data_IF_441020838951
#
_entry.id   IF_441020838951
#
_cell.length_a   1.000
_cell.length_b   1.000
_cell.length_c   1.000
_cell.angle_alpha   90.00
_cell.angle_beta   90.00
_cell.angle_gamma   90.00
#
_symmetry.space_group_name_H-M   'P 1'
#
loop_
_entity.id
_entity.type
_entity.pdbx_description
1 polymer ?
#
# COMPACT_ATOMS: atom_id res chain seq x y z
N UNK A 1 -39.83 -7.76 -3.59
CA UNK A 1 -40.47 -6.24 -3.58
C UNK A 1 -40.51 -6.18 -5.34
N UNK A 2 -41.03 -5.06 -5.55
CA UNK A 2 -41.37 -4.53 -6.57
C UNK A 2 -39.85 -3.57 -7.23
N UNK A 3 -39.03 -3.76 -8.27
CA UNK A 3 -38.09 -2.53 -8.38
C UNK A 3 -38.94 -1.54 -8.52
N UNK A 4 -37.43 -0.35 -8.44
CA UNK A 4 -37.72 1.06 -8.24
C UNK A 4 -37.78 1.38 -9.67
N UNK A 5 -38.95 2.37 -10.08
CA UNK A 5 -38.75 3.67 -11.17
C UNK A 5 -36.88 3.69 -12.06
N UNK A 6 -35.93 4.01 -10.93
CA UNK A 6 -34.73 4.27 -10.97
C UNK A 6 -34.37 2.96 -11.63
N UNK A 7 -34.32 1.90 -11.19
CA UNK A 7 -34.13 0.37 -11.73
C UNK A 7 -34.80 0.52 -13.18
N UNK A 8 -35.60 1.08 -13.88
CA UNK A 8 -36.26 0.62 -15.32
C UNK A 8 -35.80 1.54 -16.05
N UNK A 9 -35.41 2.91 -15.33
CA UNK A 9 -34.44 3.95 -16.30
C UNK A 9 -33.07 3.67 -16.22
N UNK A 10 -32.28 3.23 -15.34
CA UNK A 10 -31.10 2.38 -15.78
C UNK A 10 -31.02 1.35 -16.90
N UNK A 11 -32.14 0.23 -16.81
CA UNK A 11 -32.10 -0.87 -17.94
C UNK A 11 -32.55 -0.27 -18.88
N UNK A 12 -33.32 1.25 -19.53
CA UNK A 12 -33.89 1.65 -20.47
C UNK A 12 -32.46 2.30 -21.13
N UNK A 13 -31.84 3.08 -20.18
CA UNK A 13 -30.44 3.85 -20.64
C UNK A 13 -28.88 2.67 -20.95
N UNK A 14 -29.60 1.15 -21.33
CA UNK A 14 -28.66 0.51 -21.45
C UNK A 14 -27.35 -0.17 -20.60
N UNK A 15 -28.03 -0.16 -19.20
CA UNK A 15 -27.27 -0.75 -18.38
C UNK A 15 -26.07 -0.40 -18.09
N UNK A 16 -25.83 0.97 -17.87
CA UNK A 16 -24.58 2.07 -18.20
C UNK A 16 -23.86 1.80 -16.48
N UNK A 17 -22.80 1.44 -16.16
CA UNK A 17 -22.00 1.19 -14.91
C UNK A 17 -20.64 2.07 -14.88
N UNK A 18 -20.28 2.69 -13.94
CA UNK A 18 -18.68 3.32 -14.28
C UNK A 18 -19.02 3.39 -12.33
N UNK A 19 -17.81 3.16 -11.86
CA UNK A 19 -16.90 3.24 -10.04
C UNK A 19 -16.97 4.32 -10.27
N UNK A 20 -17.20 5.43 -9.54
CA UNK A 20 -16.50 6.52 -9.53
C UNK A 20 -14.71 6.44 -9.29
N UNK A 21 -13.96 7.39 -9.79
CA UNK A 21 -12.64 7.58 -9.71
C UNK A 21 -11.59 7.27 -8.34
N UNK A 22 -12.32 7.64 -7.22
CA UNK A 22 -11.59 7.36 -5.94
C UNK A 22 -11.64 6.33 -5.76
N UNK A 23 -13.08 5.56 -5.84
CA UNK A 23 -13.14 3.96 -5.30
C UNK A 23 -12.35 3.29 -6.55
N UNK A 24 -12.51 3.60 -7.83
CA UNK A 24 -11.55 2.76 -8.84
C UNK A 24 -9.90 2.84 -8.43
N UNK A 25 -9.38 3.87 -8.09
CA UNK A 25 -8.39 4.20 -7.88
C UNK A 25 -7.97 3.07 -6.21
N UNK A 26 -8.70 3.10 -5.35
CA UNK A 26 -8.30 2.36 -4.02
C UNK A 26 -8.98 1.04 -4.71
N UNK A 27 -9.85 0.53 -5.33
CA UNK A 27 -9.89 -0.40 -5.76
C UNK A 27 -8.58 -0.98 -6.51
N UNK A 28 -7.95 -0.55 -8.01
CA UNK A 28 -6.95 -1.15 -8.27
C UNK A 28 -5.44 -1.24 -7.32
N UNK A 29 -5.55 -0.14 -6.06
CA UNK A 29 -4.58 -0.41 -5.51
C UNK A 29 -4.45 -1.56 -4.44
N UNK A 30 -5.69 -1.80 -3.89
CA UNK A 30 -5.85 -3.12 -3.38
C UNK A 30 -5.82 -4.32 -4.08
N UNK A 31 -6.24 -4.11 -5.14
CA UNK A 31 -6.12 -5.93 -5.62
C UNK A 31 -4.86 -5.84 -6.32
N UNK A 32 -3.60 -4.82 -6.71
CA UNK A 32 -2.71 -4.49 -6.72
C UNK A 32 -1.19 -5.44 -5.79
N UNK A 33 -2.56 -5.38 -4.60
CA UNK A 33 -2.08 -6.28 -2.99
C UNK A 33 -2.70 -7.08 -2.59
N UNK A 34 -3.12 -7.82 -3.71
CA UNK A 34 -3.46 -9.48 -3.96
C UNK A 34 -5.12 -9.71 -3.18
N UNK A 35 -6.03 -8.43 -2.74
CA UNK A 35 -7.04 -8.48 -2.10
C UNK A 35 -8.23 -8.26 -3.18
N UNK A 36 -9.39 -9.32 -3.11
CA UNK A 36 -10.49 -9.13 -3.52
C UNK A 36 -11.25 -8.28 -3.12
N UNK A 37 -11.74 -7.56 -4.19
CA UNK A 37 -12.90 -6.18 -4.25
C UNK A 37 -13.66 -6.55 -5.23
N UNK A 38 -15.24 -6.54 -4.46
CA UNK A 38 -16.04 -5.82 -5.40
C UNK A 38 -16.74 -5.02 -5.67
N UNK A 39 -17.54 -4.57 -6.71
CA UNK A 39 -17.65 -2.98 -6.86
C UNK A 39 -19.42 -3.00 -7.64
N UNK A 40 -19.65 -3.78 -8.33
CA UNK A 40 -20.56 -4.45 -9.22
C UNK A 40 -21.97 -4.78 -8.18
N UNK A 41 -22.93 -4.75 -7.97
CA UNK A 41 -24.16 -5.25 -7.06
C UNK A 41 -25.02 -5.86 -7.57
N UNK A 42 -24.87 -6.76 -6.83
CA UNK A 42 -26.04 -8.13 -7.07
C UNK A 42 -27.31 -7.68 -7.61
N UNK A 43 -28.28 -8.73 -7.85
CA UNK A 43 -29.41 -8.45 -8.48
C UNK A 43 -30.12 -8.07 -7.66
N UNK A 44 -30.35 -8.58 -6.19
CA UNK A 44 -31.25 -8.25 -5.43
C UNK A 44 -30.98 -6.85 -4.69
N UNK A 45 -29.75 -6.30 -4.69
CA UNK A 45 -29.57 -4.58 -4.55
C UNK A 45 -30.02 -3.86 -5.61
N UNK A 46 -30.08 -4.31 -7.26
CA UNK A 46 -30.52 -3.59 -8.00
C UNK A 46 -31.99 -3.80 -8.37
N UNK A 47 -32.42 -4.66 -7.55
CA UNK A 47 -34.35 -4.94 -7.41
C UNK A 47 -34.73 -3.98 -6.23
N UNK A 48 -33.90 -3.63 -5.54
CA UNK A 48 -34.33 -3.02 -4.11
C UNK A 48 -35.16 -2.15 -4.39
N UNK A 49 -36.55 -1.91 -3.38
CA UNK A 49 -37.12 -0.83 -3.12
C UNK A 49 -36.50 0.36 -3.14
N UNK A 50 -35.34 0.72 -2.62
CA UNK A 50 -34.69 1.84 -2.00
C UNK A 50 -32.93 1.07 -2.52
N UNK A 51 -32.97 1.45 -3.81
CA UNK A 51 -31.61 0.74 -4.18
C UNK A 51 -30.68 1.78 -3.30
N UNK A 52 -29.28 1.09 -3.03
CA UNK A 52 -28.19 1.64 -2.02
C UNK A 52 -26.83 1.96 -2.88
N UNK A 53 -25.64 2.14 -2.47
CA UNK A 53 -24.41 2.52 -2.83
C UNK A 53 -23.74 2.34 -3.58
N UNK A 54 -23.65 0.51 -3.70
CA UNK A 54 -23.78 0.06 -5.26
C UNK A 54 -24.43 -0.45 -6.27
N UNK A 55 -25.80 0.11 -6.25
CA UNK A 55 -26.39 0.29 -7.50
C UNK A 55 -25.84 1.48 -8.36
N UNK A 56 -26.19 1.27 -9.42
CA UNK A 56 -25.87 2.88 -10.51
C UNK A 56 -27.18 3.87 -10.42
N UNK A 57 -27.53 3.83 -9.47
CA UNK A 57 -29.01 4.82 -9.37
C UNK A 57 -29.43 5.15 -7.80
N UNK A 58 -28.18 4.79 -6.89
CA UNK A 58 -28.27 4.39 -5.63
C UNK A 58 -29.34 5.84 -5.00
N UNK A 59 -30.16 5.98 -4.12
CA UNK A 59 -31.13 6.60 -3.71
C UNK A 59 -30.43 7.11 -2.19
N UNK A 60 -29.19 6.43 -1.82
CA UNK A 60 -28.63 6.75 -0.61
C UNK A 60 -27.45 7.81 -0.74
N UNK A 61 -27.09 8.55 -2.34
CA UNK A 61 -26.23 9.41 -2.39
C UNK A 61 -26.19 10.22 -1.40
N UNK A 62 -24.90 11.04 -0.97
CA UNK A 62 -24.65 12.26 -0.19
C UNK A 62 -23.41 13.04 -1.14
N UNK A 63 -23.48 14.33 -0.71
CA UNK A 63 -24.53 15.64 -0.56
C UNK A 63 -26.06 15.72 -1.18
N UNK A 64 -25.90 15.07 -2.01
CA UNK A 64 -27.04 14.66 -3.00
C UNK A 64 -27.53 13.36 -3.66
N UNK A 65 -28.32 12.95 -3.99
CA UNK A 65 -28.79 11.93 -5.43
C UNK A 65 -27.26 11.61 -6.11
N UNK A 66 -26.54 10.37 -6.39
CA UNK A 66 -25.81 10.09 -7.47
C UNK A 66 -26.64 9.91 -8.70
N UNK A 67 -25.55 10.63 -9.41
CA UNK A 67 -25.50 10.77 -10.71
C UNK A 67 -25.87 9.13 -11.12
N UNK A 68 -27.15 9.08 -11.96
CA UNK A 68 -26.94 7.77 -12.98
C UNK A 68 -26.49 7.40 -13.92
N UNK A 69 -25.54 6.07 -13.26
CA UNK A 69 -25.06 5.38 -13.84
C UNK A 69 -23.51 5.29 -13.12
N UNK A 70 -23.47 5.40 -12.00
CA UNK A 70 -22.21 6.10 -11.34
C UNK A 70 -22.26 4.44 -9.86
N UNK A 71 -21.90 4.09 -9.52
CA UNK A 71 -21.77 3.43 -8.68
C UNK A 71 -20.60 3.74 -7.36
N UNK A 72 -21.16 3.60 -6.14
CA UNK A 72 -20.14 4.84 -5.07
C UNK A 72 -19.73 3.63 -4.22
N UNK A 73 -19.65 2.48 -3.64
CA UNK A 73 -19.24 1.27 -3.11
C UNK A 73 -18.51 0.23 -3.66
N UNK A 74 -17.60 -0.12 -2.68
CA UNK A 74 -17.01 -0.75 -2.35
C UNK A 74 -16.93 -2.20 -1.76
N UNK A 75 -16.21 -3.23 -2.09
CA UNK A 75 -16.86 -4.79 -0.96
C UNK A 75 -15.52 -4.80 -0.75
N UNK A 76 -14.48 -4.71 0.32
CA UNK A 76 -13.09 -5.69 0.36
C UNK A 76 -13.06 -6.94 1.03
N UNK A 77 -13.17 -8.02 0.40
CA UNK A 77 -13.15 -9.24 0.66
C UNK A 77 -11.65 -9.75 1.47
N UNK A 78 -11.92 -10.56 2.72
CA UNK A 78 -11.41 -10.81 3.34
C UNK A 78 -10.11 -12.05 2.51
N UNK A 79 -8.82 -11.63 2.19
CA UNK A 79 -8.15 -13.20 1.29
C UNK A 79 -8.37 -14.81 1.99
N UNK A 80 -9.31 -14.97 2.89
CA UNK A 80 -9.62 -15.95 3.64
C UNK A 80 -10.64 -16.06 4.65
N UNK A 81 -11.47 -16.92 5.07
CA UNK A 81 -12.32 -16.71 5.85
C UNK A 81 -11.86 -17.42 6.80
N UNK A 82 -11.10 -16.86 7.85
CA UNK A 82 -10.54 -17.06 8.91
C UNK A 82 -10.09 -15.87 9.78
N UNK A 83 -9.52 -15.92 11.20
CA UNK A 83 -9.54 -15.12 11.91
C UNK A 83 -8.28 -14.36 11.59
N UNK A 84 -7.11 -14.78 10.86
CA UNK A 84 -6.31 -13.61 9.85
C UNK A 84 -6.62 -13.02 8.74
N UNK A 85 -7.46 -13.38 8.13
CA UNK A 85 -8.39 -12.75 7.01
C UNK A 85 -9.00 -11.72 7.36
N UNK A 86 -10.19 -11.67 8.68
CA UNK A 86 -10.97 -10.99 9.34
C UNK A 86 -9.50 -9.73 10.16
N UNK A 87 -8.34 -10.12 11.16
CA UNK A 87 -7.76 -9.22 11.31
C UNK A 87 -7.29 -8.13 9.91
N UNK A 88 -6.77 -9.08 8.93
CA UNK A 88 -6.74 -7.87 7.42
C UNK A 88 -7.39 -7.11 7.41
N UNK A 89 -8.62 -6.98 7.59
CA UNK A 89 -9.75 -6.16 6.75
C UNK A 89 -9.70 -5.94 8.02
N UNK A 90 -10.17 -5.88 9.15
CA UNK A 90 -10.20 -5.22 10.40
C UNK A 90 -8.81 -4.06 10.28
N UNK A 91 -7.98 -3.98 10.09
CA UNK A 91 -6.71 -3.25 10.03
C UNK A 91 -7.04 -2.48 8.26
N UNK A 92 -7.08 -2.87 7.39
CA UNK A 92 -7.55 -1.77 6.41
C UNK A 92 -8.63 -0.99 6.80
N UNK A 93 -9.94 -1.53 7.21
CA UNK A 93 -10.90 -0.42 7.86
C UNK A 93 -9.97 0.63 9.42
N UNK A 94 -9.19 0.35 9.62
CA UNK A 94 -8.55 1.38 11.19
C UNK A 94 -7.73 1.81 10.10
N UNK A 95 -7.25 1.79 9.44
CA UNK A 95 -6.12 2.74 8.90
C UNK A 95 -6.72 3.33 8.06
N UNK A 96 -8.12 2.96 6.87
CA UNK A 96 -8.71 4.13 6.21
C UNK A 96 -9.63 4.96 6.88
N UNK A 97 -9.92 4.56 8.71
CA UNK A 97 -10.36 5.75 9.62
C UNK A 97 -9.73 6.55 10.17
N UNK A 98 -8.45 5.80 10.42
CA UNK A 98 -7.44 6.56 11.08
C UNK A 98 -7.09 8.46 10.25
N UNK A 99 -7.31 7.74 8.51
CA UNK A 99 -5.98 8.70 7.65
C UNK A 99 -7.79 9.75 7.52
N UNK A 100 -8.98 9.14 7.70
CA UNK A 100 -10.38 9.92 7.26
C UNK A 100 -10.62 10.81 8.54
N UNK A 101 -9.92 10.27 9.84
CA UNK A 101 -10.29 11.08 10.78
C UNK A 101 -9.17 12.44 10.81
N UNK A 102 -8.11 11.67 10.19
CA UNK A 102 -6.88 12.89 10.11
C UNK A 102 -6.70 13.87 9.42
N UNK A 103 -7.99 13.65 8.08
CA UNK A 103 -8.38 14.58 7.23
C UNK A 103 -7.36 14.43 5.80
N UNK A 104 -6.70 13.17 5.60
CA UNK A 104 -6.08 13.20 4.39
C UNK A 104 -6.70 13.45 3.24
N UNK A 105 -5.94 13.63 2.04
CA UNK A 105 -6.92 14.00 0.95
C UNK A 105 -7.24 12.89 0.20
N UNK A 106 -6.85 11.61 0.57
CA UNK A 106 -7.19 10.91 -0.78
C UNK A 106 -8.14 9.82 0.13
N UNK A 107 -8.83 10.04 1.39
CA UNK A 107 -10.31 9.30 1.97
C UNK A 107 -10.57 10.18 1.98
N UNK A 108 -10.99 11.33 2.05
CA UNK A 108 -11.49 12.60 2.04
C UNK A 108 -12.81 12.62 1.23
N UNK A 109 -13.57 11.78 0.04
CA UNK A 109 -14.15 11.24 -0.84
C UNK A 109 -15.07 9.92 -0.32
N UNK A 110 -14.47 9.39 1.06
CA UNK A 110 -15.56 7.79 1.52
C UNK A 110 -16.77 9.18 2.42
N UNK A 111 -17.70 8.48 2.66
CA UNK A 111 -18.97 8.84 3.22
C UNK A 111 -19.09 7.84 4.44
N UNK A 112 -18.66 7.08 4.54
CA UNK A 112 -19.04 5.63 5.25
C UNK A 112 -18.40 4.47 4.96
N UNK A 113 -17.82 3.27 6.39
CA UNK A 113 -16.96 2.60 6.02
C UNK A 113 -18.27 1.36 7.36
N UNK A 114 -18.59 0.26 6.44
CA UNK A 114 -19.05 -1.21 7.46
C UNK A 114 -17.87 -1.59 7.32
N UNK A 115 -17.36 -1.98 8.69
CA UNK A 115 -16.37 -3.12 8.96
C UNK A 115 -16.87 -3.84 10.27
N UNK A 116 -16.31 -5.37 10.15
CA UNK A 116 -16.17 -5.88 11.46
C UNK A 116 -14.73 -6.35 12.08
N UNK A 117 -14.64 -6.46 13.48
CA UNK A 117 -13.79 -6.06 13.79
C UNK A 117 -12.92 -7.59 14.40
N UNK A 118 -12.27 -7.66 15.30
CA UNK A 118 -11.57 -9.59 14.94
C UNK A 118 -12.56 -10.13 15.63
N UNK A 119 -12.97 -9.49 16.92
CA UNK A 119 -14.25 -10.04 17.36
C UNK A 119 -16.01 -10.28 16.75
N UNK A 120 -15.66 -10.06 15.83
CA UNK A 120 -16.77 -10.16 14.75
C UNK A 120 -17.76 -9.05 15.12
N UNK A 121 -17.72 -7.59 15.81
CA UNK A 121 -18.38 -6.77 16.00
C UNK A 121 -18.55 -5.71 14.82
N UNK A 122 -19.50 -6.03 14.32
CA UNK A 122 -19.39 -5.06 12.86
C UNK A 122 -20.27 -3.72 13.18
N UNK A 123 -18.98 -2.40 12.96
CA UNK A 123 -19.45 -1.07 13.01
C UNK A 123 -19.45 -0.53 11.52
N UNK A 124 -20.69 0.88 11.77
CA UNK A 124 -20.37 1.92 10.52
C UNK A 124 -19.58 2.91 11.58
N UNK A 125 -18.60 3.19 10.82
CA UNK A 125 -18.07 4.65 10.81
C UNK A 125 -18.40 5.53 9.57
N UNK A 126 -19.20 6.51 10.24
CA UNK A 126 -19.76 7.51 8.97
C UNK A 126 -19.57 9.06 9.19
N UNK A 127 -19.42 9.79 8.41
CA UNK A 127 -18.57 11.34 8.37
C UNK A 127 -19.47 11.81 7.62
N UNK A 128 -20.93 12.14 7.49
CA UNK A 128 -22.17 12.78 6.70
C UNK A 128 -23.50 12.46 7.56
N UNK A 129 -23.96 13.34 8.01
CA UNK A 129 -23.54 15.23 8.26
C UNK A 129 -22.85 15.22 9.22
N UNK A 130 -22.53 14.45 9.81
CA UNK A 130 -21.78 14.39 11.00
C UNK A 130 -20.60 13.48 11.22
N UNK A 131 -20.01 13.58 12.19
CA UNK A 131 -18.32 11.90 12.55
C UNK A 131 -19.18 11.51 13.62
N UNK A 132 -20.16 9.87 12.87
CA UNK A 132 -20.81 9.37 13.99
C UNK A 132 -20.22 7.56 13.83
N UNK A 133 -20.42 6.55 14.92
CA UNK A 133 -20.39 5.75 14.76
C UNK A 133 -21.34 4.60 15.84
N UNK A 134 -21.63 3.08 14.26
CA UNK A 134 -22.94 2.69 14.93
C UNK A 134 -22.96 1.52 14.67
N UNK A 135 -23.59 0.75 15.76
CA UNK A 135 -23.59 -1.14 14.85
C UNK A 135 -24.33 -1.16 13.30
N UNK A 136 -23.79 -2.11 12.82
CA UNK A 136 -24.04 -2.56 11.29
C UNK A 136 -23.94 -3.78 11.62
N UNK A 137 -25.02 -4.66 10.52
CA UNK A 137 -25.35 -6.06 10.59
C UNK A 137 -24.29 -6.40 9.30
N UNK A 138 -23.88 -5.84 8.26
CA UNK A 138 -23.36 -5.77 6.98
C UNK A 138 -21.63 -6.16 7.24
N UNK A 139 -21.56 -7.56 7.59
CA UNK A 139 -20.78 -8.43 8.28
C UNK A 139 -19.66 -9.26 6.77
N UNK A 140 -18.78 -9.62 7.38
CA UNK A 140 -17.70 -10.45 6.98
C UNK A 140 -16.94 -9.86 6.11
N UNK A 141 -16.92 -8.50 5.56
CA UNK A 141 -16.07 -7.30 4.14
C UNK A 141 -15.80 -6.09 5.16
N UNK A 142 -14.90 -5.13 4.27
CA UNK A 142 -14.34 -4.23 4.49
C UNK A 142 -15.89 -3.31 3.11
N UNK A 143 -17.32 -2.98 3.86
CA UNK A 143 -17.63 -1.98 3.03
C UNK A 143 -17.41 -0.72 3.07
N UNK A 144 -16.92 -0.05 1.41
CA UNK A 144 -16.65 1.55 2.04
C UNK A 144 -17.45 2.42 0.35
N UNK A 145 -18.13 3.17 1.24
CA UNK A 145 -19.21 4.08 0.49
C UNK A 145 -18.74 5.60 -0.03
N UNK A 146 -18.48 5.89 -0.79
CA UNK A 146 -17.76 7.28 -1.66
C UNK A 146 -19.28 8.53 -1.70
N UNK A 147 -18.98 9.43 -1.28
CA UNK A 147 -19.97 10.71 -1.90
C UNK A 147 -19.96 10.83 -3.34
N UNK A 148 -21.32 11.47 -3.39
CA UNK A 148 -21.87 11.14 -4.67
C UNK A 148 -21.40 13.12 -5.72
N UNK A 149 -20.54 13.72 -5.00
CA UNK A 149 -19.97 14.95 -5.15
C UNK A 149 -18.52 14.71 -5.56
N UNK A 150 -18.29 13.50 -6.01
CA UNK A 150 -16.45 13.19 -5.86
C UNK A 150 -16.26 12.23 -6.96
N UNK A 151 -17.52 12.08 -7.86
CA UNK A 151 -17.41 11.07 -9.21
C UNK A 151 -16.23 11.35 -10.08
N UNK A 152 -16.02 12.24 -10.45
CA UNK A 152 -14.39 12.40 -10.59
C UNK A 152 -12.85 12.95 -10.24
N UNK A 153 -13.13 12.71 -8.87
CA UNK A 153 -11.87 13.56 -7.85
C UNK A 153 -10.82 12.56 -7.89
N UNK A 154 -9.88 12.74 -8.13
CA UNK A 154 -8.73 12.40 -8.31
C UNK A 154 -7.63 12.40 -7.52
N UNK A 155 -8.39 12.68 -5.90
CA UNK A 155 -7.33 12.66 -5.12
C UNK A 155 -6.98 11.12 -4.09
N UNK A 156 -7.47 10.19 -4.66
CA UNK A 156 -6.98 8.92 -4.38
C UNK A 156 -6.30 8.22 -5.03
N UNK A 157 -6.08 8.84 -6.34
CA UNK A 157 -5.04 7.90 -7.39
C UNK A 157 -3.76 7.58 -6.61
N UNK A 158 -3.08 7.96 -5.70
CA UNK A 158 -1.88 7.87 -5.32
C UNK A 158 -1.86 7.38 -3.74
N UNK A 159 -3.04 7.07 -3.42
CA UNK A 159 -3.78 6.90 -1.97
C UNK A 159 -2.98 5.14 -2.04
N UNK A 160 -2.74 4.76 -0.87
CA UNK A 160 -2.29 3.09 -0.63
C UNK A 160 -2.12 3.07 0.91
N UNK A 161 -3.56 2.37 1.39
CA UNK A 161 -3.95 2.22 3.17
C UNK A 161 -2.98 0.84 3.59
N UNK A 162 -2.23 0.42 2.34
CA UNK A 162 -1.42 -0.57 2.94
C UNK A 162 0.33 -0.20 2.89
N UNK A 163 0.55 1.03 2.14
CA UNK A 163 2.33 0.97 2.41
C UNK A 163 2.29 2.34 3.85
N UNK A 164 1.44 2.72 4.19
CA UNK A 164 1.18 3.56 5.28
C UNK A 164 0.84 2.88 7.22
N UNK A 165 0.36 1.19 6.64
CA UNK A 165 -0.05 0.63 7.90
C UNK A 165 1.32 0.08 8.40
N UNK A 166 0.96 -0.22 9.91
CA UNK A 166 1.74 -1.01 10.74
C UNK A 166 2.89 -2.05 10.36
N UNK A 167 4.19 -1.95 9.83
CA UNK A 167 5.27 -2.78 8.72
C UNK A 167 4.71 -4.26 9.25
N UNK A 168 3.87 -4.90 10.05
CA UNK A 168 3.75 -6.31 10.02
C UNK A 168 2.59 -6.43 9.70
N UNK A 169 1.41 -5.59 8.52
CA UNK A 169 0.68 -5.70 7.45
C UNK A 169 1.02 -6.71 6.07
N UNK A 170 2.52 -6.73 6.18
CA UNK A 170 2.78 -6.95 4.47
C UNK A 170 3.70 -8.30 4.80
N UNK A 171 4.13 -9.06 6.15
CA UNK A 171 4.57 -9.76 6.64
C UNK A 171 3.79 -10.96 7.06
N UNK A 172 4.27 -12.30 5.98
CA UNK A 172 3.56 -13.53 6.55
C UNK A 172 3.55 -14.40 7.67
N UNK A 173 2.90 -15.20 8.36
CA UNK A 173 3.75 -15.16 9.40
C UNK A 173 5.12 -16.20 10.08
N UNK A 174 5.28 -16.78 9.34
CA UNK A 174 6.94 -16.94 8.86
C UNK A 174 7.71 -15.65 9.26
N UNK A 175 7.59 -14.57 7.99
CA UNK A 175 8.20 -13.77 8.30
C UNK A 175 7.96 -12.70 9.30
N UNK A 176 6.56 -12.87 10.28
CA UNK A 176 6.86 -12.00 11.41
C UNK A 176 7.54 -12.90 12.22
N UNK A 177 7.45 -14.61 12.30
CA UNK A 177 8.50 -15.08 13.39
C UNK A 177 9.69 -14.74 13.28
N UNK A 178 10.42 -14.88 11.89
CA UNK A 178 11.27 -14.70 11.55
C UNK A 178 11.74 -13.43 12.25
N UNK A 179 11.17 -12.33 11.80
CA UNK A 179 11.73 -11.23 12.31
C UNK A 179 11.29 -10.78 13.99
N UNK A 180 10.82 -11.65 14.53
CA UNK A 180 10.67 -11.62 16.29
C UNK A 180 12.09 -12.07 16.47
N UNK A 181 12.33 -13.32 16.01
CA UNK A 181 13.65 -14.20 16.40
C UNK A 181 14.88 -13.75 15.98
N UNK A 182 14.54 -12.37 15.20
CA UNK A 182 15.30 -11.27 14.26
C UNK A 182 15.89 -10.11 15.43
N UNK A 183 14.93 -9.79 16.19
CA UNK A 183 14.61 -8.75 16.93
C UNK A 183 14.97 -9.18 18.57
N UNK A 184 14.94 -10.74 18.87
CA UNK A 184 15.18 -11.25 20.17
C UNK A 184 17.15 -11.21 19.70
N UNK A 185 17.22 -12.07 18.95
CA UNK A 185 19.05 -11.73 18.46
C UNK A 185 19.61 -10.60 18.32
N UNK A 186 19.26 -9.69 18.07
CA UNK A 186 19.53 -8.35 18.12
C UNK A 186 20.25 -7.38 19.21
N UNK A 187 19.02 -8.06 20.13
CA UNK A 187 19.08 -7.76 21.61
C UNK A 187 20.06 -7.63 22.50
N UNK A 188 20.49 -9.44 22.45
CA UNK A 188 21.56 -10.20 23.34
C UNK A 188 21.83 -11.28 22.99
N UNK A 189 23.19 -11.34 21.36
CA UNK A 189 23.82 -12.69 21.27
C UNK A 189 24.27 -14.06 21.75
N UNK A 190 24.30 -13.64 23.99
CA UNK A 190 24.17 -15.29 24.28
C UNK A 190 22.06 -15.70 24.67
N UNK A 191 21.65 -14.72 23.90
CA UNK A 191 20.29 -15.44 24.28
C UNK A 191 20.04 -16.51 23.90
N UNK A 192 19.56 -17.65 24.21
CA UNK A 192 19.31 -19.09 23.36
C UNK A 192 18.12 -18.63 22.62
N UNK A 193 17.83 -19.48 21.81
CA UNK A 193 16.30 -18.51 21.45
C UNK A 193 15.04 -18.64 22.46
N UNK A 194 15.37 -19.60 23.43
CA UNK A 194 14.15 -19.29 24.47
C UNK A 194 14.85 -18.61 25.24
N UNK A 195 14.85 -17.18 25.94
CA UNK A 195 15.86 -16.16 26.35
C UNK A 195 15.36 -15.92 27.76
N UNK A 196 16.76 -15.14 28.44
CA UNK A 196 16.47 -15.15 29.94
C UNK A 196 16.46 -13.76 30.55
N UNK A 197 15.81 -13.62 31.23
CA UNK A 197 15.19 -12.50 31.82
C UNK A 197 15.89 -11.19 32.25
N UNK A 198 16.97 -11.04 32.34
CA UNK A 198 17.97 -9.51 32.70
C UNK A 198 18.98 -9.24 31.93
N UNK A 199 19.26 -9.01 31.09
CA UNK A 199 20.31 -8.53 30.34
C UNK A 199 20.19 -7.05 29.36
N UNK A 200 21.01 -6.38 29.94
CA UNK A 200 21.30 -5.26 29.61
C UNK A 200 22.35 -4.78 28.66
N UNK A 201 22.11 -4.02 27.23
CA UNK A 201 22.86 -3.99 26.38
C UNK A 201 24.49 -3.69 26.36
N UNK A 202 24.94 -3.57 25.35
CA UNK A 202 26.30 -3.22 24.82
C UNK A 202 26.66 -3.43 22.97
N UNK A 203 26.32 -2.83 22.29
CA UNK A 203 26.70 -2.90 20.97
C UNK A 203 27.78 -2.94 20.34
N UNK A 204 27.96 -4.18 19.16
CA UNK A 204 29.19 -4.74 18.55
C UNK A 204 29.51 -3.86 17.32
N UNK A 205 30.37 -4.28 16.29
CA UNK A 205 30.97 -3.75 15.23
C UNK A 205 30.46 -2.92 13.74
N UNK A 206 29.71 -4.65 13.48
CA UNK A 206 29.02 -4.51 12.50
C UNK A 206 27.93 -3.42 12.19
N UNK A 207 27.10 -2.92 13.69
CA UNK A 207 26.42 -1.94 13.39
C UNK A 207 26.28 -0.30 13.43
N UNK A 208 27.59 -0.38 13.73
CA UNK A 208 28.49 0.54 12.94
C UNK A 208 28.80 1.05 11.67
N UNK A 209 29.18 -0.18 11.10
CA UNK A 209 29.50 -0.11 9.47
C UNK A 209 27.96 0.10 9.02
N UNK A 210 26.41 -0.34 9.58
CA UNK A 210 24.81 -0.16 8.90
C UNK A 210 24.85 1.72 9.10
N UNK A 211 24.72 1.48 10.39
CA UNK A 211 24.83 3.11 10.85
C UNK A 211 26.03 4.11 9.50
N UNK A 212 26.97 3.92 9.48
CA UNK A 212 27.75 4.93 8.70
C UNK A 212 27.30 4.28 6.90
N UNK A 213 26.82 2.93 6.67
CA UNK A 213 25.46 2.83 5.42
C UNK A 213 24.72 3.86 5.32
N UNK A 214 24.05 3.78 6.07
CA UNK A 214 22.48 4.90 6.13
C UNK A 214 23.48 6.06 5.77
N UNK A 215 23.87 6.63 7.00
CA UNK A 215 24.27 8.29 6.64
C UNK A 215 25.04 8.34 5.68
N UNK A 216 25.24 7.17 4.66
CA UNK A 216 26.20 7.39 3.43
C UNK A 216 25.12 8.01 2.32
N UNK A 217 24.27 7.08 2.29
CA UNK A 217 22.76 7.38 1.60
C UNK A 217 22.39 8.76 1.82
N UNK A 218 21.98 8.93 3.50
CA UNK A 218 21.61 10.41 3.29
C UNK A 218 22.73 11.58 3.25
N UNK A 219 24.01 11.19 2.96
CA UNK A 219 24.43 12.67 1.99
C UNK A 219 24.49 12.41 0.79
N UNK A 220 24.29 10.78 0.05
CA UNK A 220 24.17 10.98 -1.29
C UNK A 220 22.40 11.66 -1.91
N UNK A 221 21.70 11.42 -0.77
CA UNK A 221 20.68 11.73 -1.29
C UNK A 221 20.69 13.64 -1.23
N UNK A 222 21.22 14.18 0.12
CA UNK A 222 21.29 15.11 -0.20
C UNK A 222 21.89 16.28 -0.84
N UNK A 223 23.00 15.69 -1.22
CA UNK A 223 23.66 16.10 -2.53
C UNK A 223 23.38 16.23 -3.72
N UNK A 224 22.21 14.67 -3.93
CA UNK A 224 21.33 15.03 -5.58
C UNK A 224 19.84 16.04 -5.39
N UNK A 225 19.65 16.62 -3.78
CA UNK A 225 18.68 17.35 -3.87
C UNK A 225 19.31 18.64 -4.05
N UNK A 226 20.31 18.87 -3.18
CA UNK A 226 21.42 20.37 -3.89
C UNK A 226 21.48 20.33 -5.34
N UNK A 227 21.77 18.68 -6.22
CA UNK A 227 22.45 19.55 -7.69
C UNK A 227 20.97 19.68 -8.33
N UNK A 228 19.77 18.87 -7.82
CA UNK A 228 18.22 19.14 -8.15
C UNK A 228 17.97 20.90 -8.36
N UNK A 229 18.25 21.25 -7.16
CA UNK A 229 18.41 22.92 -7.24
C UNK A 229 19.46 23.73 -7.59
N UNK A 230 20.52 23.42 -7.77
CA UNK A 230 21.62 24.22 -8.58
C UNK A 230 21.27 24.05 -10.54
N UNK A 231 20.55 22.86 -10.80
CA UNK A 231 19.92 22.83 -12.26
C UNK A 231 18.33 23.77 -12.29
N UNK A 232 18.13 23.98 -10.98
CA UNK A 232 16.92 24.74 -11.20
C UNK A 232 17.16 26.31 -11.52
N UNK A 233 18.22 26.53 -10.48
CA UNK A 233 18.48 27.54 -10.59
C UNK A 233 19.57 28.32 -11.70
N UNK A 234 20.00 27.75 -12.17
CA UNK A 234 20.98 27.54 -13.67
C UNK A 234 19.47 27.46 -14.74
N UNK A 235 17.80 26.88 -14.70
CA UNK A 235 17.12 27.01 -15.44
C UNK A 235 16.34 28.15 -15.04
N UNK A 236 16.64 28.98 -13.80
CA UNK A 236 15.63 30.43 -13.52
C UNK A 236 16.56 31.50 -14.33
N UNK A 237 17.83 31.16 -14.44
CA UNK A 237 18.96 32.27 -14.83
C UNK A 237 18.86 32.51 -16.18
N UNK A 238 18.62 31.32 -16.46
CA UNK A 238 18.21 31.23 -18.15
C UNK A 238 16.69 32.22 -18.79
N UNK A 239 15.46 31.88 -17.91
CA UNK A 239 14.61 32.50 -18.23
C UNK A 239 13.98 33.83 -17.73
N UNK A 240 15.23 34.71 -17.24
CA UNK A 240 15.26 35.51 -16.77
C UNK A 240 16.48 36.84 -17.79
N UNK A 241 17.35 36.15 -18.48
CA UNK A 241 18.22 37.04 -19.10
C UNK A 241 17.95 36.89 -21.43
N UNK A 242 17.70 38.31 -21.30
CA UNK A 242 16.96 38.51 -22.68
C UNK A 242 18.56 38.15 -23.83
N UNK A 243 18.40 37.56 -24.57
CA UNK A 243 18.92 37.43 -26.33
C UNK A 243 20.36 37.69 -26.14
N UNK A 244 21.31 36.78 -25.24
CA UNK A 244 22.60 35.89 -25.39
C UNK A 244 23.04 34.98 -24.55
N UNK A 245 22.42 33.79 -25.40
CA UNK A 245 22.64 32.80 -24.33
C UNK A 245 23.61 31.82 -25.02
N UNK A 246 25.36 31.63 -23.84
CA UNK A 246 26.35 31.19 -24.08
C UNK A 246 25.75 29.65 -24.34
N UNK A 247 25.66 29.16 -25.48
CA UNK A 247 25.21 27.98 -25.43
C UNK A 247 26.56 26.71 -25.24
N UNK A 248 27.67 27.32 -25.39
CA UNK A 248 29.11 26.64 -24.96
C UNK A 248 28.60 26.62 -23.56
N UNK A 249 28.72 27.26 -22.72
CA UNK A 249 28.50 26.93 -21.42
C UNK A 249 27.80 26.03 -20.80
N UNK A 250 26.45 25.69 -21.54
CA UNK A 250 25.59 24.63 -21.51
C UNK A 250 25.85 23.12 -21.79
N UNK A 251 26.38 23.42 -23.17
CA UNK A 251 26.84 21.81 -23.58
C UNK A 251 27.75 21.44 -22.88
N UNK A 252 28.78 22.51 -22.25
CA UNK A 252 29.75 21.71 -21.08
C UNK A 252 29.43 21.69 -19.70
N UNK A 253 28.19 22.13 -19.38
CA UNK A 253 27.54 21.81 -18.07
C UNK A 253 26.80 20.09 -18.80
N UNK A 254 26.07 20.64 -19.25
CA UNK A 254 25.02 19.00 -19.77
C UNK A 254 26.07 17.39 -19.90
N UNK A 255 27.25 18.00 -20.82
CA UNK A 255 28.43 16.72 -20.89
C UNK A 255 29.09 16.74 -19.67
N UNK A 256 29.37 17.28 -18.68
CA UNK A 256 29.89 17.02 -17.52
C UNK A 256 28.74 16.37 -16.74
N UNK A 257 27.47 16.51 -16.28
CA UNK A 257 26.91 16.13 -15.43
C UNK A 257 26.35 14.68 -16.23
N UNK A 258 26.41 14.55 -17.94
CA UNK A 258 26.47 13.10 -18.88
C UNK A 258 27.52 12.03 -17.97
N UNK A 259 28.97 12.69 -18.05
CA UNK A 259 30.26 11.94 -17.28
C UNK A 259 29.61 11.64 -15.78
N UNK A 260 29.08 12.20 -15.11
CA UNK A 260 28.73 11.75 -13.88
C UNK A 260 27.68 11.34 -13.42
N UNK A 261 26.56 10.99 -14.60
CA UNK A 261 25.70 10.15 -14.01
C UNK A 261 25.96 8.70 -14.87
N UNK A 262 26.89 8.50 -15.93
CA UNK A 262 27.35 7.18 -16.93
C UNK A 262 28.57 6.58 -15.37
N UNK A 263 29.10 7.75 -14.79
CA UNK A 263 30.13 7.18 -13.82
C UNK A 263 29.63 6.39 -12.47
N UNK A 264 28.27 7.06 -12.11
CA UNK A 264 27.29 6.49 -10.91
C UNK A 264 26.33 4.92 -11.68
N UNK A 265 26.67 4.78 -13.13
CA UNK A 265 25.57 4.09 -13.48
C UNK A 265 26.48 2.71 -13.59
N UNK A 266 28.01 3.32 -13.45
CA UNK A 266 29.54 2.20 -14.00
C UNK A 266 29.60 1.83 -12.61
N UNK A 267 29.43 2.33 -11.70
CA UNK A 267 29.82 2.13 -10.14
C UNK A 267 28.35 1.33 -9.67
N UNK A 268 27.16 1.59 -9.65
CA UNK A 268 26.38 0.80 -9.35
C UNK A 268 26.17 -0.64 -10.43
N UNK A 269 26.53 -0.76 -11.39
CA UNK A 269 26.49 -1.80 -12.24
C UNK A 269 27.60 -2.65 -11.92
N UNK A 270 29.12 -2.59 -11.19
CA UNK A 270 29.70 -3.07 -10.69
C UNK A 270 29.31 -3.39 -8.89
N UNK A 271 28.58 -2.75 -8.60
CA UNK A 271 27.88 -2.89 -6.87
C UNK A 271 26.77 -4.09 -7.31
N UNK A 272 25.80 -4.45 -8.33
CA UNK A 272 25.05 -5.32 -8.89
C UNK A 272 25.86 -6.39 -8.82
N UNK A 273 27.06 -6.81 -9.82
CA UNK A 273 27.94 -7.24 -10.32
C UNK A 273 28.33 -8.18 -8.78
N UNK A 274 28.40 -7.42 -8.20
CA UNK A 274 29.13 -8.06 -6.31
C UNK A 274 27.59 -8.78 -5.75
N UNK A 275 27.21 -8.43 -5.84
CA UNK A 275 25.70 -8.72 -4.92
C UNK A 275 25.08 -10.28 -5.69
N UNK A 276 25.10 -9.62 -7.11
CA UNK A 276 25.01 -11.39 -7.85
C UNK A 276 25.68 -12.48 -7.52
N UNK A 277 26.81 -12.00 -7.45
CA UNK A 277 28.36 -12.69 -7.22
C UNK A 277 27.83 -13.34 -5.53
N UNK A 278 27.55 -12.27 -4.80
CA UNK A 278 27.60 -12.84 -3.18
C UNK A 278 25.73 -13.68 -3.12
N UNK A 279 25.50 -13.38 -3.93
CA UNK A 279 23.93 -14.16 -3.96
C UNK A 279 24.21 -15.64 -4.29
N UNK A 280 24.98 -15.99 -5.64
CA UNK A 280 25.47 -17.36 -6.00
C UNK A 280 25.97 -17.97 -5.25
N UNK A 281 27.05 -17.54 -4.35
CA UNK A 281 27.81 -18.38 -3.47
C UNK A 281 26.78 -18.71 -2.59
N UNK A 282 26.04 -17.90 -1.95
CA UNK A 282 24.59 -18.32 -0.63
C UNK A 282 24.00 -19.74 -1.42
N UNK A 283 23.55 -19.40 -2.50
CA UNK A 283 22.57 -20.38 -3.22
C UNK A 283 23.72 -21.91 -3.12
N UNK A 284 24.42 -21.63 -3.98
CA UNK A 284 25.09 -22.78 -3.58
C UNK A 284 25.53 -23.10 -2.16
N UNK A 285 25.99 -22.60 -1.24
CA UNK A 285 26.36 -22.90 -0.06
C UNK A 285 24.88 -23.28 0.78
N UNK A 286 23.99 -23.17 0.33
CA UNK A 286 22.50 -23.70 0.62
C UNK A 286 22.32 -25.49 -0.23
N UNK A 287 22.98 -25.20 -1.27
CA UNK A 287 22.43 -26.72 -2.00
C UNK A 287 23.48 -27.25 -1.59
N UNK A 288 24.81 -27.34 -1.25
CA UNK A 288 25.68 -28.44 -0.65
C UNK A 288 24.78 -28.60 1.04
N UNK A 289 24.48 -27.66 1.56
CA UNK A 289 23.88 -28.13 2.62
C UNK A 289 22.22 -29.03 2.20
N UNK A 290 21.76 -29.10 1.39
CA UNK A 290 20.27 -29.28 1.49
C UNK A 290 21.00 -31.24 0.86
N UNK A 291 22.04 -31.37 0.09
CA UNK A 291 22.99 -32.82 -0.45
C UNK A 291 23.62 -33.35 0.73
N UNK A 292 23.89 -32.69 1.90
CA UNK A 292 24.43 -33.44 3.37
C UNK A 292 23.40 -34.26 3.80
N UNK A 293 22.45 -33.10 4.02
CA UNK A 293 21.13 -33.49 4.76
C UNK A 293 20.36 -34.75 4.10
N UNK A 294 20.37 -34.69 3.08
CA UNK A 294 19.87 -35.96 1.99
C UNK A 294 20.61 -36.89 2.29
N UNK A 295 21.97 -37.19 2.86
CA UNK A 295 23.07 -38.23 2.36
C UNK A 295 22.78 -38.38 4.30
N UNK A 296 22.78 -37.92 5.04
CA UNK A 296 22.82 -38.09 6.43
C UNK A 296 21.38 -38.79 6.95
N UNK A 297 20.22 -38.87 5.69
CA UNK A 297 18.99 -39.20 5.96
C UNK A 297 18.93 -40.40 5.72
N UNK A 298 19.46 -41.33 4.21
CA UNK A 298 19.91 -42.21 3.34
C UNK A 298 20.42 -43.46 4.59
N UNK A 299 21.67 -42.92 5.23
CA UNK A 299 22.07 -44.03 5.83
C UNK A 299 21.02 -44.08 7.52
N UNK A 300 20.22 -43.52 7.57
CA UNK A 300 19.69 -44.64 8.73
C UNK A 300 19.07 -45.69 8.79
N UNK A 301 19.43 -46.48 10.32
CA UNK A 301 19.56 -47.49 10.37
C UNK A 301 18.52 -48.48 9.77
N UNK A 302 19.14 -49.08 8.88
CA UNK A 302 18.27 -50.30 8.43
C UNK A 302 18.32 -51.83 9.93
N UNK A 303 17.02 -51.62 10.07
CA UNK A 303 16.06 -52.52 10.92
C UNK A 303 15.64 -53.32 10.12
#
# INVERSE_FOLDING_TARGET
MAPSLAYFVWLASGRKYTLIRPAAALQRILRGHGLTVYDFPDDDHLRASTPEDHTPFSATGWPGKSAAGFGHALDVMPRTDSAKGRAENAAIARQLIKDRDAGRSGVLWIKYINWTDEQGVCRQERWMPNRTTRSSTDKGHVHISGRSDCDDDSRADSYDPLSEGDPFMALTEQQQADLWEWVALLVDPGTPANGRGTDRFHFPPPFKALANRLSTIEGALAASALREQDMLAALGALAVGGTNIDTAAIIAAVNARSSDVIGLINEQSARIAELEAELEAVRQARHAAAQAEAVATADGPVG
#
